data_IF_094811945673
#
_entry.id   IF_094811945673
#
_cell.length_a   1.000
_cell.length_b   1.000
_cell.length_c   1.000
_cell.angle_alpha   90.00
_cell.angle_beta   90.00
_cell.angle_gamma   90.00
#
_symmetry.space_group_name_H-M   'P 1'
#
loop_
_entity.id
_entity.type
_entity.pdbx_description
1 polymer ?
#
# COMPACT_ATOMS: atom_id res chain seq x y z
N UNK A 1 28.66 -48.47 42.53
CA UNK A 1 27.14 -48.49 41.87
C UNK A 1 26.74 -47.34 40.68
N UNK A 2 26.67 -48.20 39.62
CA UNK A 2 26.80 -47.71 38.08
C UNK A 2 24.98 -47.14 38.01
N UNK A 3 25.56 -46.20 37.44
CA UNK A 3 24.24 -45.22 37.21
C UNK A 3 23.89 -45.89 35.61
N UNK A 4 22.38 -46.53 35.35
CA UNK A 4 21.20 -47.23 34.41
C UNK A 4 21.29 -45.62 33.63
N UNK A 5 21.72 -45.84 32.31
CA UNK A 5 22.00 -44.99 31.75
C UNK A 5 20.20 -44.97 30.82
N UNK A 6 18.69 -44.81 30.81
CA UNK A 6 17.63 -44.90 30.32
C UNK A 6 17.90 -44.55 29.15
N UNK A 7 17.76 -45.59 28.02
CA UNK A 7 17.96 -45.39 26.59
C UNK A 7 15.99 -44.66 26.31
N UNK A 8 16.33 -43.72 25.53
CA UNK A 8 15.38 -42.56 25.52
C UNK A 8 14.93 -43.37 24.02
N UNK A 9 13.44 -43.78 24.47
CA UNK A 9 12.81 -44.48 23.29
C UNK A 9 12.90 -43.17 22.72
N UNK A 10 13.18 -43.22 21.46
CA UNK A 10 12.64 -43.11 20.00
C UNK A 10 11.45 -43.20 19.64
N UNK A 11 10.56 -42.48 20.06
CA UNK A 11 9.03 -42.22 19.39
C UNK A 11 9.18 -42.00 18.16
N UNK A 12 8.47 -42.53 16.67
CA UNK A 12 8.68 -42.47 15.59
C UNK A 12 7.97 -41.22 15.54
N UNK A 13 8.22 -40.43 15.04
CA UNK A 13 7.42 -38.87 14.43
C UNK A 13 6.13 -39.76 14.06
N UNK A 14 4.99 -38.96 14.48
CA UNK A 14 3.53 -39.11 13.92
C UNK A 14 3.62 -38.58 12.68
N UNK A 15 3.15 -39.28 11.64
CA UNK A 15 2.88 -38.85 10.46
C UNK A 15 1.71 -37.49 10.29
N UNK A 16 2.97 -36.83 9.73
CA UNK A 16 1.36 -35.20 9.60
C UNK A 16 0.27 -35.28 8.50
N UNK A 17 -0.94 -34.96 9.31
CA UNK A 17 -1.71 -35.02 8.72
C UNK A 17 -2.46 -34.47 8.05
N UNK A 18 -1.32 -35.38 6.31
CA UNK A 18 -2.32 -34.94 4.72
C UNK A 18 -3.66 -34.59 4.92
N UNK A 19 -4.49 -35.43 5.41
CA UNK A 19 -6.01 -35.03 5.15
C UNK A 19 -6.35 -33.69 5.19
N UNK A 20 -5.64 -33.01 6.53
CA UNK A 20 -6.51 -31.51 7.27
C UNK A 20 -5.61 -30.72 6.45
N UNK A 21 -4.52 -30.61 5.66
CA UNK A 21 -3.80 -29.68 4.61
C UNK A 21 -4.65 -30.04 3.12
N UNK A 22 -5.06 -30.88 2.57
CA UNK A 22 -5.96 -31.18 1.70
C UNK A 22 -7.21 -30.43 2.04
N UNK A 23 -8.26 -30.64 2.76
CA UNK A 23 -9.42 -29.95 2.85
C UNK A 23 -9.04 -28.48 3.24
N UNK A 24 -8.22 -28.02 3.82
CA UNK A 24 -7.99 -26.05 3.99
C UNK A 24 -7.81 -26.00 2.90
N UNK A 25 -7.04 -26.78 1.84
CA UNK A 25 -6.52 -25.85 0.60
C UNK A 25 -7.70 -25.81 -0.18
N UNK A 26 -8.44 -27.56 -0.72
CA UNK A 26 -9.27 -27.41 -1.31
C UNK A 26 -10.71 -26.07 -0.46
N UNK A 27 -10.46 -25.59 0.22
CA UNK A 27 -11.71 -24.99 0.95
C UNK A 27 -11.23 -23.40 0.17
N UNK A 28 -9.73 -23.51 0.37
CA UNK A 28 -9.19 -21.86 -0.18
C UNK A 28 -9.02 -21.61 -1.28
N UNK A 29 -9.29 -22.76 -2.16
CA UNK A 29 -9.47 -22.50 -3.96
C UNK A 29 -10.80 -22.16 -4.37
N UNK A 30 -11.75 -22.84 -3.55
CA UNK A 30 -13.31 -22.64 -3.88
C UNK A 30 -13.60 -21.02 -3.27
N UNK A 31 -13.44 -20.59 -2.44
CA UNK A 31 -13.61 -19.72 -1.53
C UNK A 31 -12.99 -18.63 -1.76
N UNK A 32 -12.00 -18.64 -2.48
CA UNK A 32 -10.97 -17.71 -2.92
C UNK A 32 -10.46 -17.48 -4.53
N UNK A 33 -9.81 -18.45 -4.79
CA UNK A 33 -8.71 -18.65 -5.92
C UNK A 33 -10.07 -18.78 -7.02
N UNK A 34 -11.40 -19.77 -7.43
CA UNK A 34 -12.18 -19.33 -8.03
C UNK A 34 -12.78 -18.52 -8.37
N UNK A 35 -13.46 -17.88 -6.99
CA UNK A 35 -14.17 -16.17 -7.23
C UNK A 35 -13.44 -14.75 -8.19
N UNK A 36 -11.77 -15.03 -7.51
CA UNK A 36 -11.20 -14.24 -8.37
C UNK A 36 -11.39 -14.94 -9.69
N UNK A 37 -11.01 -16.27 -9.80
CA UNK A 37 -11.04 -16.01 -11.77
C UNK A 37 -12.31 -16.02 -12.53
N UNK A 38 -13.32 -16.06 -11.67
CA UNK A 38 -14.47 -15.87 -12.52
C UNK A 38 -14.71 -14.39 -12.35
N UNK A 39 -14.32 -13.64 -11.85
CA UNK A 39 -14.30 -12.07 -11.89
C UNK A 39 -13.60 -11.35 -12.72
N UNK A 40 -11.94 -11.89 -12.86
CA UNK A 40 -10.96 -11.74 -13.94
C UNK A 40 -11.28 -12.59 -14.97
N UNK A 41 -12.31 -13.56 -15.38
CA UNK A 41 -12.61 -14.09 -16.54
C UNK A 41 -14.20 -13.72 -16.92
N UNK A 42 -14.94 -12.67 -16.56
CA UNK A 42 -15.89 -11.97 -16.68
C UNK A 42 -15.27 -10.76 -17.27
N UNK A 43 -14.42 -9.69 -16.71
CA UNK A 43 -13.66 -8.97 -17.09
C UNK A 43 -13.41 -9.23 -18.21
N UNK A 44 -11.84 -10.41 -18.29
CA UNK A 44 -11.60 -10.43 -19.61
C UNK A 44 -12.76 -10.54 -20.67
N UNK A 45 -13.90 -11.63 -20.83
CA UNK A 45 -14.84 -11.51 -21.55
C UNK A 45 -15.32 -10.40 -21.90
N UNK A 46 -15.51 -9.08 -21.48
CA UNK A 46 -15.93 -7.76 -21.69
C UNK A 46 -15.22 -6.99 -21.91
N UNK A 47 -13.75 -6.74 -21.59
CA UNK A 47 -13.08 -5.81 -21.46
C UNK A 47 -11.77 -6.40 -22.69
N UNK A 48 -11.54 -7.43 -22.94
CA UNK A 48 -10.32 -8.35 -23.66
C UNK A 48 -9.20 -7.85 -23.66
N UNK A 49 -8.36 -7.57 -24.58
CA UNK A 49 -7.33 -6.74 -24.92
C UNK A 49 -6.88 -5.41 -23.89
N UNK A 50 -7.93 -4.68 -23.89
CA UNK A 50 -7.94 -3.57 -23.28
C UNK A 50 -7.72 -3.49 -21.46
N UNK A 51 -8.42 -4.61 -21.22
CA UNK A 51 -8.07 -4.96 -19.46
C UNK A 51 -6.70 -5.30 -19.57
N UNK A 52 -6.00 -6.28 -20.29
CA UNK A 52 -4.76 -6.37 -20.36
C UNK A 52 -3.56 -4.97 -20.69
N UNK A 53 -3.96 -4.43 -21.44
CA UNK A 53 -3.37 -2.93 -22.06
C UNK A 53 -3.30 -1.88 -20.45
N UNK A 54 -4.37 -1.86 -20.15
CA UNK A 54 -4.39 -1.50 -18.72
C UNK A 54 -3.84 -1.73 -17.90
N UNK A 55 -3.79 -3.11 -17.32
CA UNK A 55 -3.08 -3.63 -16.59
C UNK A 55 -1.32 -3.83 -16.35
N UNK A 56 -1.21 -3.71 -17.96
CA UNK A 56 0.40 -3.96 -18.49
C UNK A 56 0.77 -2.30 -18.03
N UNK A 57 -0.23 -1.21 -18.47
CA UNK A 57 0.39 0.41 -18.26
C UNK A 57 0.21 0.48 -16.68
N UNK A 58 -0.61 0.25 -15.45
CA UNK A 58 -0.69 0.11 -14.21
C UNK A 58 0.31 -0.37 -13.50
N UNK A 59 1.10 -1.51 -14.16
CA UNK A 59 2.11 -2.64 -13.25
C UNK A 59 3.75 -1.81 -13.66
N UNK A 60 3.45 -1.77 -14.82
CA UNK A 60 5.09 -0.99 -15.74
C UNK A 60 5.19 0.57 -16.06
N UNK A 61 4.44 1.42 -14.93
CA UNK A 61 4.75 2.80 -14.99
C UNK A 61 5.90 3.05 -14.54
N UNK A 62 6.87 4.02 -15.51
CA UNK A 62 8.52 4.51 -15.17
C UNK A 62 8.44 5.66 -14.02
N UNK A 63 6.99 6.24 -13.84
CA UNK A 63 7.34 7.25 -12.78
C UNK A 63 7.41 6.98 -11.16
N UNK A 64 8.37 8.19 -11.11
CA UNK A 64 8.21 7.26 -9.34
C UNK A 64 7.22 8.03 -8.41
N UNK A 65 6.68 9.27 -9.03
CA UNK A 65 5.44 9.73 -8.38
C UNK A 65 4.87 10.56 -9.59
N UNK A 66 3.35 10.00 -9.56
CA UNK A 66 2.41 11.15 -10.57
C UNK A 66 1.88 12.16 -10.05
N UNK A 67 2.43 12.92 -9.29
CA UNK A 67 1.67 13.62 -8.39
C UNK A 67 0.82 13.56 -7.15
N UNK A 68 1.38 12.74 -6.40
CA UNK A 68 1.16 11.72 -5.12
C UNK A 68 1.82 12.42 -4.51
N UNK A 69 0.74 12.84 -2.80
CA UNK A 69 1.73 13.12 -1.76
C UNK A 69 2.10 12.06 -0.77
N UNK A 70 3.22 11.27 -1.25
CA UNK A 70 3.82 10.49 -0.40
C UNK A 70 4.74 10.19 -0.60
N UNK A 71 5.32 9.17 -0.56
CA UNK A 71 7.23 8.67 -0.27
C UNK A 71 7.71 8.98 -1.16
N UNK A 72 7.05 8.65 -3.04
CA UNK A 72 7.97 9.19 -4.00
C UNK A 72 8.22 10.42 -4.47
N UNK A 73 7.53 11.45 -3.97
CA UNK A 73 7.01 12.96 -4.15
C UNK A 73 8.45 13.03 -3.07
N UNK A 74 8.19 12.82 -1.50
CA UNK A 74 9.70 13.32 -1.15
C UNK A 74 11.08 13.07 -1.35
N UNK A 75 10.92 12.02 -2.23
CA UNK A 75 12.32 11.37 -2.88
C UNK A 75 12.59 11.94 -4.37
N UNK A 76 11.29 12.29 -5.03
CA UNK A 76 11.86 13.49 -6.26
C UNK A 76 12.11 14.31 -6.16
N UNK A 77 11.75 15.29 -5.05
CA UNK A 77 12.03 16.48 -4.68
C UNK A 77 13.48 16.67 -3.56
N UNK A 78 14.18 15.63 -3.17
CA UNK A 78 15.81 15.43 -2.56
C UNK A 78 16.29 14.90 -4.00
N UNK A 79 15.95 14.06 -4.94
CA UNK A 79 16.42 14.20 -6.10
C UNK A 79 16.86 15.19 -6.93
N UNK A 80 15.67 16.14 -7.39
CA UNK A 80 16.24 17.51 -7.73
C UNK A 80 17.24 18.72 -6.84
N UNK A 81 16.86 18.46 -5.82
CA UNK A 81 17.37 19.01 -4.87
C UNK A 81 19.07 18.94 -4.74
N UNK A 82 18.86 17.76 -4.46
CA UNK A 82 20.90 16.98 -4.45
C UNK A 82 21.56 16.24 -5.90
N UNK A 83 20.99 16.19 -7.23
CA UNK A 83 21.67 15.55 -8.37
C UNK A 83 20.65 16.42 -9.33
N UNK A 84 20.40 17.79 -9.32
CA UNK A 84 20.06 18.65 -10.22
C UNK A 84 20.80 18.66 -12.09
N UNK A 85 21.86 18.40 -11.80
CA UNK A 85 22.37 17.76 -13.19
C UNK A 85 21.75 16.42 -13.73
N UNK A 86 21.13 15.48 -13.10
CA UNK A 86 20.37 14.65 -13.58
C UNK A 86 19.08 13.99 -13.88
N UNK A 87 19.00 14.78 -13.14
CA UNK A 87 17.21 14.67 -12.89
C UNK A 87 16.47 16.43 -13.24
N UNK A 88 17.27 17.41 -13.52
CA UNK A 88 16.46 18.46 -13.43
C UNK A 88 16.66 19.22 -12.17
N UNK A 89 16.63 20.30 -12.02
CA UNK A 89 16.80 21.23 -10.25
C UNK A 89 14.89 21.70 -10.29
N UNK A 90 15.10 22.39 -9.25
CA UNK A 90 13.47 22.44 -9.25
C UNK A 90 13.03 23.66 -9.68
N UNK A 91 11.96 23.53 -10.23
CA UNK A 91 11.26 24.71 -11.18
C UNK A 91 10.48 25.56 -10.33
N UNK A 92 10.93 26.52 -10.29
CA UNK A 92 10.15 27.59 -9.19
C UNK A 92 10.40 27.24 -7.89
N UNK A 93 10.97 26.47 -7.30
CA UNK A 93 11.21 25.51 -6.23
C UNK A 93 10.52 24.39 -6.18
N UNK A 94 9.46 23.69 -7.05
CA UNK A 94 8.83 22.62 -7.23
C UNK A 94 9.65 21.63 -7.48
N UNK A 95 9.58 20.33 -7.36
CA UNK A 95 9.97 19.20 -8.14
C UNK A 95 8.86 19.04 -8.61
N UNK A 96 9.17 18.48 -10.03
CA UNK A 96 8.69 17.87 -11.28
C UNK A 96 8.92 16.48 -11.65
N UNK A 97 8.10 15.47 -12.63
CA UNK A 97 7.74 14.58 -12.72
C UNK A 97 9.04 13.99 -12.73
N UNK A 98 9.39 12.93 -12.14
CA UNK A 98 10.44 11.94 -12.70
C UNK A 98 10.02 11.06 -13.04
N UNK A 99 10.86 10.41 -14.72
CA UNK A 99 10.84 9.59 -15.09
C UNK A 99 11.86 8.36 -15.17
N UNK A 100 12.10 7.18 -14.72
CA UNK A 100 13.60 6.57 -14.06
C UNK A 100 14.04 5.32 -14.65
N UNK A 101 15.03 5.04 -14.71
CA UNK A 101 15.46 3.78 -14.60
C UNK A 101 14.85 2.67 -13.22
N UNK A 102 15.38 1.72 -13.39
CA UNK A 102 14.64 0.74 -12.42
C UNK A 102 16.02 0.83 -11.11
N UNK A 103 16.87 1.32 -11.21
CA UNK A 103 17.94 1.22 -9.83
C UNK A 103 17.18 2.27 -9.09
N UNK A 104 16.67 3.69 -9.37
CA UNK A 104 16.40 4.66 -8.28
C UNK A 104 14.54 4.19 -8.26
N UNK A 105 14.08 3.22 -9.28
CA UNK A 105 12.70 2.64 -8.67
C UNK A 105 12.69 1.38 -7.65
N UNK A 106 14.05 0.79 -7.71
CA UNK A 106 14.15 -0.14 -6.61
C UNK A 106 14.15 0.53 -4.98
N UNK A 107 14.34 1.44 -5.05
CA UNK A 107 14.29 1.78 -3.21
C UNK A 107 13.07 1.85 -2.70
N UNK A 108 11.71 2.56 -3.27
CA UNK A 108 10.41 2.52 -2.94
C UNK A 108 10.29 1.46 -2.99
N UNK A 109 10.32 0.42 -4.01
CA UNK A 109 10.18 -1.17 -3.98
C UNK A 109 10.61 -1.78 -2.79
N UNK A 110 11.77 -1.53 -2.13
CA UNK A 110 11.70 -2.02 -1.21
C UNK A 110 11.60 -1.76 0.02
N UNK A 111 11.38 -0.67 0.40
CA UNK A 111 10.34 -0.37 1.17
C UNK A 111 8.67 -1.00 1.04
N UNK A 112 7.78 -1.16 0.23
CA UNK A 112 7.02 -1.07 0.06
C UNK A 112 6.60 -2.97 -0.21
N UNK A 113 8.05 -3.77 -0.41
CA UNK A 113 7.23 -5.45 -0.42
C UNK A 113 7.40 -5.61 0.94
N UNK A 114 8.50 -5.15 1.92
CA UNK A 114 8.34 -5.83 3.34
C UNK A 114 7.11 -5.17 4.30
N UNK A 115 7.20 -3.77 3.63
CA UNK A 115 5.50 -3.34 4.38
C UNK A 115 4.25 -4.30 4.08
N UNK A 116 3.76 -4.02 2.94
CA UNK A 116 2.69 -4.93 1.82
C UNK A 116 2.72 -6.05 2.80
N UNK A 117 3.95 -7.04 2.79
CA UNK A 117 4.04 -8.39 3.26
C UNK A 117 4.04 -8.50 4.68
N UNK A 118 4.03 -7.34 5.04
CA UNK A 118 3.72 -7.35 6.51
C UNK A 118 2.18 -7.31 6.69
N UNK A 119 1.55 -6.64 6.39
CA UNK A 119 0.01 -6.57 6.12
C UNK A 119 -0.91 -7.66 5.95
N UNK A 120 0.32 -8.53 4.41
CA UNK A 120 -0.90 -9.77 4.54
C UNK A 120 -0.57 -10.76 5.65
N UNK A 121 0.78 -11.04 6.04
CA UNK A 121 1.46 -12.02 7.08
C UNK A 121 0.27 -11.30 8.32
N UNK A 122 0.03 -10.13 8.53
CA UNK A 122 -0.79 -10.14 10.04
C UNK A 122 -2.58 -10.34 9.28
N UNK A 123 -2.65 -9.73 8.25
CA UNK A 123 -3.82 -10.60 7.66
C UNK A 123 -4.35 -11.78 7.81
N UNK A 124 -3.16 -12.65 7.63
CA UNK A 124 -3.48 -14.11 7.67
C UNK A 124 -3.53 -14.71 8.79
N UNK A 125 -2.95 -13.96 10.09
CA UNK A 125 -2.89 -14.46 11.42
C UNK A 125 -4.64 -13.89 12.12
N UNK A 126 -4.84 -12.91 11.56
CA UNK A 126 -6.28 -12.33 12.31
C UNK A 126 -7.15 -13.09 11.98
N UNK A 127 -8.53 -12.76 12.74
CA UNK A 127 -9.87 -13.65 12.67
C UNK A 127 -10.60 -12.79 10.77
N UNK A 128 -10.91 -14.02 10.96
CA UNK A 128 -11.64 -13.53 9.19
C UNK A 128 -12.39 -13.11 9.48
N UNK A 129 -12.84 -11.26 9.61
CA UNK A 129 -14.39 -10.80 9.93
C UNK A 129 -13.89 -10.03 8.53
N UNK A 130 -15.15 -9.53 8.23
CA UNK A 130 -15.42 -8.39 7.08
C UNK A 130 -14.94 -6.68 7.40
N UNK A 131 -14.64 -6.57 8.63
CA UNK A 131 -13.93 -5.30 9.44
C UNK A 131 -12.07 -5.48 9.02
N UNK A 132 -11.54 -7.12 9.66
CA UNK A 132 -10.36 -7.30 9.61
C UNK A 132 -9.84 -7.00 8.36
N UNK A 133 -10.74 -7.57 6.93
CA UNK A 133 -10.65 -7.63 5.76
C UNK A 133 -10.61 -6.04 5.46
N UNK A 134 -11.34 -5.14 5.66
CA UNK A 134 -11.87 -3.65 5.18
C UNK A 134 -10.28 -3.09 6.17
N UNK A 135 -9.94 -3.25 6.98
CA UNK A 135 -8.85 -2.84 7.55
C UNK A 135 -7.61 -3.26 6.84
N UNK A 136 -7.13 -4.20 7.02
CA UNK A 136 -6.09 -4.77 5.72
C UNK A 136 -6.10 -4.50 4.81
N UNK A 137 -7.16 -5.13 4.03
CA UNK A 137 -7.71 -3.95 2.58
C UNK A 137 -6.71 -2.10 2.51
N UNK A 138 -7.18 -1.58 3.31
CA UNK A 138 -6.73 -0.08 3.87
C UNK A 138 -5.43 -0.01 3.54
N UNK A 139 -4.76 -0.91 5.18
CA UNK A 139 -3.88 -1.05 5.24
C UNK A 139 -2.66 -1.49 4.01
N UNK A 140 -2.75 -1.97 3.51
CA UNK A 140 -2.18 -2.90 2.17
C UNK A 140 -2.40 -1.83 0.95
N UNK A 141 -3.49 -0.88 0.97
CA UNK A 141 -3.66 0.04 -0.15
C UNK A 141 -2.78 1.66 0.34
N UNK A 142 -2.81 1.52 1.40
CA UNK A 142 -1.64 2.80 2.01
C UNK A 142 -0.74 2.60 1.72
N UNK A 143 -0.07 1.56 2.17
CA UNK A 143 1.28 1.28 1.70
C UNK A 143 1.69 1.07 0.53
N UNK A 144 0.75 0.81 -0.66
CA UNK A 144 0.54 1.10 -1.99
C UNK A 144 0.92 2.56 -2.02
N UNK A 145 0.05 2.81 -2.26
CA UNK A 145 0.09 4.60 -2.36
C UNK A 145 1.24 5.16 -1.76
N UNK A 146 1.93 5.13 -0.60
CA UNK A 146 2.90 5.35 0.09
C UNK A 146 4.25 4.88 -0.34
N UNK A 147 4.43 3.52 -0.60
CA UNK A 147 5.54 3.62 -1.08
C UNK A 147 5.80 3.39 -2.41
N UNK A 148 5.08 2.40 -3.07
CA UNK A 148 4.75 1.97 -4.69
C UNK A 148 5.09 3.03 -5.40
N UNK A 149 5.84 2.76 -6.69
CA UNK A 149 5.87 4.06 -7.85
C UNK A 149 4.74 4.24 -8.39
N UNK A 150 4.62 5.06 -9.86
CA UNK A 150 4.05 4.98 -11.04
C UNK A 150 2.39 5.30 -9.88
N UNK A 151 2.45 5.82 -8.52
CA UNK A 151 1.13 6.57 -8.10
C UNK A 151 0.61 7.80 -8.62
N UNK A 152 -0.66 7.66 -8.91
CA UNK A 152 -1.21 9.33 -9.22
C UNK A 152 -1.87 9.75 -8.41
N UNK A 153 -2.34 10.90 -8.62
CA UNK A 153 -3.53 11.89 -7.30
C UNK A 153 -4.38 10.95 -7.10
N UNK A 154 -5.29 10.26 -8.21
CA UNK A 154 -6.24 9.93 -7.90
C UNK A 154 -6.36 8.70 -7.24
N UNK A 155 -5.41 7.75 -7.02
CA UNK A 155 -5.30 6.58 -5.89
C UNK A 155 -5.51 6.95 -4.89
N UNK A 156 -5.56 7.70 -4.35
CA UNK A 156 -6.34 7.46 -2.48
C UNK A 156 -8.10 7.54 -2.71
N UNK A 157 -8.61 7.72 -3.76
CA UNK A 157 -10.15 7.39 -3.73
C UNK A 157 -10.35 5.79 -3.46
N UNK A 158 -9.61 5.08 -3.68
CA UNK A 158 -9.77 3.31 -3.21
C UNK A 158 -9.40 3.53 -1.79
N UNK A 159 -8.40 4.14 -0.91
CA UNK A 159 -8.28 4.49 0.51
C UNK A 159 -9.50 5.31 0.85
N UNK A 160 -10.27 5.79 0.33
CA UNK A 160 -11.37 6.46 1.12
C UNK A 160 -12.38 5.97 1.10
N UNK A 161 -12.74 4.65 -0.20
CA UNK A 161 -13.65 4.31 -0.09
C UNK A 161 -13.94 3.05 1.07
N UNK A 162 -12.63 2.45 1.45
CA UNK A 162 -12.77 1.37 2.15
C UNK A 162 -12.52 1.81 3.64
N UNK A 163 -11.78 3.01 3.70
CA UNK A 163 -11.97 4.02 5.13
C UNK A 163 -13.10 4.24 5.85
N UNK A 164 -14.43 5.03 4.56
CA UNK A 164 -15.67 4.95 4.51
C UNK A 164 -16.65 4.04 5.29
N UNK A 165 -16.08 2.21 4.29
CA UNK A 165 -16.90 1.19 4.82
C UNK A 165 -16.48 0.72 6.17
N UNK A 166 -15.49 0.68 6.70
CA UNK A 166 -15.00 0.66 7.78
C UNK A 166 -15.81 1.66 8.83
N UNK A 167 -15.44 3.19 8.83
CA UNK A 167 -16.10 3.83 9.54
C UNK A 167 -17.77 3.49 9.80
N UNK A 168 -18.53 3.30 8.46
CA UNK A 168 -19.72 2.70 8.58
C UNK A 168 -19.73 1.40 9.34
N UNK A 169 -18.82 0.83 9.31
CA UNK A 169 -19.42 -0.81 10.35
C UNK A 169 -18.89 -0.43 11.84
N UNK A 170 -18.03 0.44 12.00
CA UNK A 170 -17.33 0.63 13.61
C UNK A 170 -16.64 1.77 13.31
N UNK A 171 -17.77 3.35 14.03
CA UNK A 171 -17.66 4.23 14.44
C UNK A 171 -16.38 4.88 14.91
N UNK A 172 -15.49 3.78 15.63
CA UNK A 172 -14.11 3.59 15.82
C UNK A 172 -13.22 4.52 14.79
N UNK A 173 -13.13 3.85 13.61
CA UNK A 173 -12.42 4.35 12.21
C UNK A 173 -12.85 5.48 11.93
N UNK A 174 -14.21 5.96 12.61
CA UNK A 174 -13.98 7.25 12.04
C UNK A 174 -13.16 8.49 11.80
N UNK A 175 -12.17 8.71 12.59
CA UNK A 175 -11.12 9.52 12.72
C UNK A 175 -10.36 9.07 11.79
N UNK A 176 -10.14 7.52 11.16
CA UNK A 176 -9.01 6.67 9.92
C UNK A 176 -9.88 7.65 8.68
N UNK A 177 -11.00 7.81 8.55
CA UNK A 177 -11.71 8.13 6.98
C UNK A 177 -12.01 9.55 7.44
N UNK A 178 -11.73 10.40 8.41
CA UNK A 178 -11.33 12.10 8.24
C UNK A 178 -10.56 11.91 7.37
N UNK A 179 -8.95 11.34 8.37
CA UNK A 179 -7.88 11.63 7.19
C UNK A 179 -7.53 11.23 6.23
N UNK A 180 -8.33 10.14 5.78
CA UNK A 180 -7.95 9.60 4.20
C UNK A 180 -8.49 11.07 3.32
N UNK A 181 -9.82 11.33 3.95
CA UNK A 181 -10.44 12.37 2.99
C UNK A 181 -9.54 14.03 2.69
N UNK A 182 -9.06 14.08 3.95
CA UNK A 182 -8.41 15.22 3.99
C UNK A 182 -7.02 15.22 3.08
N UNK A 183 -6.41 13.90 3.57
CA UNK A 183 -5.52 13.87 2.71
C UNK A 183 -5.83 13.49 1.46
N UNK A 184 -6.18 12.83 0.63
CA UNK A 184 -6.76 12.93 -0.05
C UNK A 184 -7.30 14.22 -1.02
N UNK A 185 -8.56 14.80 -0.66
CA UNK A 185 -8.59 16.69 -0.91
C UNK A 185 -7.06 17.07 -0.77
N UNK A 186 -6.17 17.30 0.00
CA UNK A 186 -5.13 18.29 -0.32
C UNK A 186 -4.30 17.65 -1.50
N UNK A 187 -4.28 16.50 -1.57
CA UNK A 187 -3.39 15.97 -2.69
C UNK A 187 -3.70 16.78 -4.02
N UNK A 188 -5.29 16.47 -4.14
CA UNK A 188 -5.83 17.17 -5.28
C UNK A 188 -5.99 18.55 -5.51
N UNK A 189 -6.07 19.09 -4.26
CA UNK A 189 -5.95 20.94 -4.74
C UNK A 189 -4.35 21.03 -4.20
N UNK A 190 -3.74 20.23 -4.00
CA UNK A 190 -1.77 21.08 -4.12
C UNK A 190 -1.52 20.75 -5.46
N UNK A 191 -1.87 19.90 -6.42
CA UNK A 191 -1.74 19.91 -7.40
C UNK A 191 -2.59 20.11 -8.63
N UNK A 192 -3.80 20.10 -8.41
CA UNK A 192 -4.45 20.47 -9.50
C UNK A 192 -5.84 21.69 -9.07
N UNK A 193 -5.51 22.53 -7.52
CA UNK A 193 -6.23 24.08 -7.54
C UNK A 193 -7.40 23.60 -7.07
N UNK A 194 -8.69 24.38 -7.35
CA UNK A 194 -9.70 24.12 -7.08
C UNK A 194 -10.89 23.97 -8.17
N UNK A 195 -10.21 24.46 -9.54
CA UNK A 195 -10.71 24.33 -10.98
C UNK A 195 -9.89 23.55 -11.68
N UNK A 196 -9.26 22.40 -11.23
CA UNK A 196 -8.29 21.37 -12.07
C UNK A 196 -6.61 22.12 -12.61
N UNK A 197 -6.45 23.40 -12.22
CA UNK A 197 -5.52 23.92 -12.75
C UNK A 197 -4.10 23.75 -11.57
N UNK A 198 -3.27 23.77 -11.83
CA UNK A 198 -1.72 23.67 -11.41
C UNK A 198 -1.77 25.10 -10.55
N UNK A 199 -2.17 25.02 -9.14
CA UNK A 199 -1.95 26.14 -8.35
C UNK A 199 -0.89 27.27 -8.37
N UNK A 200 -0.46 28.00 -8.18
CA UNK A 200 0.88 28.99 -8.17
C UNK A 200 1.67 28.74 -6.99
N UNK A 201 2.93 28.93 -7.25
CA UNK A 201 4.15 28.23 -6.03
C UNK A 201 3.00 28.27 -4.58
N UNK A 202 3.24 27.41 -3.61
CA UNK A 202 2.83 27.40 -2.50
C UNK A 202 3.70 26.57 -1.59
N UNK A 203 4.50 27.66 -0.93
CA UNK A 203 5.26 27.58 0.40
C UNK A 203 5.35 28.36 1.41
N UNK A 204 6.03 27.50 2.65
CA UNK A 204 6.29 27.29 3.61
C UNK A 204 7.80 27.89 4.23
N UNK A 205 8.21 29.07 4.36
CA UNK A 205 9.70 28.92 4.78
C UNK A 205 10.73 28.87 3.88
N UNK A 206 10.36 28.86 2.33
CA UNK A 206 10.52 28.59 1.46
C UNK A 206 11.17 27.27 0.51
N UNK A 207 10.35 26.33 1.43
CA UNK A 207 9.87 24.93 1.10
C UNK A 207 8.90 25.04 0.55
N UNK A 208 8.85 23.73 -0.60
CA UNK A 208 7.53 23.58 -1.47
C UNK A 208 6.26 22.77 -0.40
N UNK A 209 5.06 23.68 -0.11
CA UNK A 209 4.25 22.84 0.04
C UNK A 209 3.86 21.70 0.11
N UNK A 210 4.20 20.88 -1.51
CA UNK A 210 3.83 19.17 -1.15
C UNK A 210 4.87 18.55 -0.98
N UNK A 211 6.00 19.12 -0.44
CA UNK A 211 7.24 18.14 -0.14
C UNK A 211 6.58 18.37 1.53
N UNK A 212 6.36 19.18 2.03
CA UNK A 212 6.14 19.33 3.68
C UNK A 212 4.45 18.59 3.79
N UNK A 213 3.27 18.30 3.15
CA UNK A 213 2.82 17.57 3.16
C UNK A 213 2.83 16.06 2.88
N UNK A 214 3.70 15.80 1.49
CA UNK A 214 3.98 14.67 1.37
C UNK A 214 5.05 13.42 2.50
N UNK A 215 5.94 14.44 3.48
CA UNK A 215 6.37 14.44 4.44
C UNK A 215 5.27 13.67 5.92
N UNK A 216 4.28 14.77 5.78
CA UNK A 216 3.13 14.40 6.51
C UNK A 216 2.58 13.62 6.23
N UNK A 217 1.95 13.07 5.27
CA UNK A 217 0.80 11.66 4.70
C UNK A 217 2.09 10.59 5.36
N UNK A 218 3.39 10.35 5.25
CA UNK A 218 4.36 9.20 5.21
C UNK A 218 4.29 9.34 6.79
N UNK A 219 4.34 10.52 7.63
CA UNK A 219 4.02 10.27 8.73
C UNK A 219 2.69 9.89 9.03
N UNK A 220 1.88 10.53 8.66
CA UNK A 220 0.37 9.98 9.47
C UNK A 220 0.24 8.28 9.05
N UNK A 221 0.65 7.48 7.78
CA UNK A 221 0.74 6.06 7.36
C UNK A 221 1.20 5.32 8.22
N UNK A 222 2.85 5.67 8.29
CA UNK A 222 3.38 5.05 9.63
C UNK A 222 2.93 4.98 10.73
N UNK A 223 1.57 5.97 11.59
CA UNK A 223 1.35 6.12 12.99
C UNK A 223 0.38 5.48 12.59
N UNK A 224 -0.27 5.27 11.40
CA UNK A 224 -1.54 4.24 11.30
C UNK A 224 -1.35 2.89 11.19
N UNK A 225 0.08 2.69 10.48
CA UNK A 225 0.38 1.13 10.70
C UNK A 225 0.83 0.75 12.03
N UNK A 226 1.15 1.70 12.91
CA UNK A 226 1.54 1.71 14.01
C UNK A 226 0.31 0.71 15.24
N UNK A 227 -0.37 1.63 14.58
CA UNK A 227 -1.74 1.56 15.55
C UNK A 227 -2.49 0.00 15.04
N UNK A 228 -2.87 0.04 13.85
CA UNK A 228 -3.04 -1.22 13.37
C UNK A 228 -2.43 -2.96 13.97
N UNK A 229 -0.62 -2.57 13.88
CA UNK A 229 -0.08 -3.74 14.15
C UNK A 229 -0.02 -3.70 15.90
N UNK A 230 -0.29 -2.69 16.59
CA UNK A 230 0.31 -3.03 17.94
C UNK A 230 -1.31 -3.11 18.90
N UNK A 231 -2.23 -2.57 18.10
CA UNK A 231 -3.29 -2.88 18.89
C UNK A 231 -3.61 -4.74 18.90
N UNK A 232 -3.62 -5.30 19.91
CA UNK A 232 -3.28 -6.79 20.19
C UNK A 232 -4.78 -7.49 19.59
N UNK A 233 -4.47 -8.65 18.69
CA UNK A 233 -5.21 -9.20 18.23
C UNK A 233 -6.46 -9.26 19.22
N UNK A 234 -7.68 -8.44 18.71
CA UNK A 234 -8.99 -9.18 19.47
C UNK A 234 -9.12 -10.54 19.28
N UNK A 235 -9.24 -11.20 20.42
CA UNK A 235 -9.51 -12.95 20.25
C UNK A 235 -11.16 -13.25 19.52
#
# INVERSE_FOLDING_TARGET
HPTRMEEGQDQPAEPFPTDLFYKKLLKLFWQVVLPLWVIVGVVWAIFGWEFWMAFRRAVSDPILSGKALNFNWVLTHLLHLNYPNIFGGLVEGRATIIQSDLRILLIPKLLFYPVYGLVVSAFLKQAKTFENLLLYALAGYLAYFTFNTGVHQNHLFLALILAALLAWLKREHLFTFIICGVVANLNLFVFYGLDGTEPPRLEIAGLDLAFCLALLNVWLFVLFFTVVFLKEPNP
#
